data_IF_440811091965
#
_entry.id   IF_440811091965
#
_cell.length_a   1.000
_cell.length_b   1.000
_cell.length_c   1.000
_cell.angle_alpha   90.00
_cell.angle_beta   90.00
_cell.angle_gamma   90.00
#
_symmetry.space_group_name_H-M   'P 1'
#
loop_
_entity.id
_entity.type
_entity.pdbx_description
1 polymer ?
#
# COMPACT_ATOMS: atom_id res chain seq x y z
N UNK A 1 -17.26 2.77 26.92
CA UNK A 1 -17.20 4.20 25.28
C UNK A 1 -15.68 3.41 24.78
N UNK A 2 -16.19 3.32 23.71
CA UNK A 2 -15.04 2.62 22.46
C UNK A 2 -13.87 3.50 22.34
N UNK A 3 -12.01 2.88 22.81
CA UNK A 3 -10.78 3.16 23.08
C UNK A 3 -10.36 3.44 21.50
N UNK A 4 -9.08 4.53 21.46
CA UNK A 4 -8.56 4.57 20.54
C UNK A 4 -8.16 3.35 19.97
N UNK A 5 -7.27 2.48 20.80
CA UNK A 5 -6.85 1.21 20.30
C UNK A 5 -8.16 0.38 19.62
N UNK A 6 -9.19 0.38 20.02
CA UNK A 6 -10.49 -0.54 19.53
C UNK A 6 -10.54 0.05 18.43
N UNK A 7 -10.56 1.26 18.27
CA UNK A 7 -10.72 1.67 16.65
C UNK A 7 -9.53 1.19 15.93
N UNK A 8 -7.98 1.32 16.33
CA UNK A 8 -7.07 0.58 15.69
C UNK A 8 -7.12 -0.92 15.41
N UNK A 9 -7.71 -1.52 16.61
CA UNK A 9 -8.01 -2.91 16.07
C UNK A 9 -8.65 -3.03 15.34
N UNK A 10 -9.84 -2.72 15.30
CA UNK A 10 -11.13 -2.62 13.82
C UNK A 10 -10.64 -2.39 12.39
N UNK A 11 -9.65 -1.58 12.48
CA UNK A 11 -9.07 -1.05 11.29
C UNK A 11 -8.14 -2.21 10.82
N UNK A 12 -7.86 -2.92 11.68
CA UNK A 12 -6.50 -3.97 11.28
C UNK A 12 -7.08 -5.23 10.92
N UNK A 13 -8.36 -5.27 11.75
CA UNK A 13 -9.26 -6.54 11.71
C UNK A 13 -9.90 -6.66 10.31
N UNK A 14 -10.32 -5.46 9.71
CA UNK A 14 -10.78 -5.23 8.14
C UNK A 14 -9.84 -5.40 7.42
N UNK A 15 -8.63 -4.93 7.40
CA UNK A 15 -7.50 -5.10 7.06
C UNK A 15 -7.05 -6.24 6.79
N UNK A 16 -7.15 -6.93 7.39
CA UNK A 16 -7.16 -8.53 7.31
C UNK A 16 -7.94 -9.39 6.30
N UNK A 17 -9.66 -8.79 6.83
CA UNK A 17 -10.84 -9.62 6.24
C UNK A 17 -10.68 -9.32 4.37
N UNK A 18 -10.04 -8.27 4.02
CA UNK A 18 -9.76 -7.72 2.57
C UNK A 18 -8.72 -8.57 1.86
N UNK A 19 -8.71 -8.07 0.56
CA UNK A 19 -7.30 -8.57 0.24
C UNK A 19 -6.73 -7.02 -0.86
N UNK A 20 -5.83 -7.21 -0.89
CA UNK A 20 -5.12 -5.45 -1.05
C UNK A 20 -5.24 -5.34 -2.99
N UNK A 21 -6.28 -4.28 -2.91
CA UNK A 21 -6.65 -3.74 -4.34
C UNK A 21 -6.03 -4.45 -5.56
N UNK A 22 -4.93 -4.20 -5.07
CA UNK A 22 -3.91 -4.70 -6.52
C UNK A 22 -3.58 -5.85 -6.95
N UNK A 23 -3.88 -6.83 -5.56
CA UNK A 23 -4.10 -8.54 -5.77
C UNK A 23 -5.77 -8.60 -6.49
N UNK A 24 -6.31 -7.90 -6.08
CA UNK A 24 -7.70 -8.56 -6.72
C UNK A 24 -8.00 -8.14 -7.93
N UNK A 25 -7.39 -7.11 -8.61
CA UNK A 25 -7.45 -6.76 -9.90
C UNK A 25 -6.52 -7.49 -10.73
N UNK A 26 -5.74 -8.53 -10.39
CA UNK A 26 -5.14 -9.27 -11.01
C UNK A 26 -5.37 -10.20 -12.00
N UNK A 27 -5.07 -10.73 -13.21
CA UNK A 27 -5.60 -11.35 -14.47
C UNK A 27 -5.23 -12.86 -13.74
N UNK A 28 -6.32 -13.72 -14.21
CA UNK A 28 -6.18 -15.18 -13.25
C UNK A 28 -5.26 -15.78 -13.19
N UNK A 29 -4.01 -15.72 -14.40
CA UNK A 29 -2.77 -16.41 -13.73
C UNK A 29 -1.85 -15.77 -13.50
N UNK A 30 -2.00 -14.74 -12.94
CA UNK A 30 -1.10 -13.75 -11.96
C UNK A 30 -1.54 -14.22 -10.65
N UNK A 31 -2.74 -14.24 -10.59
CA UNK A 31 -3.64 -14.74 -9.54
C UNK A 31 -3.20 -16.09 -8.79
N UNK A 32 -3.13 -16.77 -9.66
CA UNK A 32 -2.53 -18.30 -9.15
C UNK A 32 -1.26 -18.36 -8.95
N UNK A 33 -0.41 -17.54 -9.57
CA UNK A 33 0.86 -17.32 -8.79
C UNK A 33 1.06 -16.88 -7.64
N UNK A 34 0.43 -15.88 -6.92
CA UNK A 34 0.41 -15.27 -5.78
C UNK A 34 -0.20 -16.22 -4.95
N UNK A 35 -1.39 -17.24 -4.97
CA UNK A 35 -1.49 -18.52 -4.06
C UNK A 35 -0.57 -19.50 -3.96
N UNK A 36 0.22 -19.90 -5.30
CA UNK A 36 1.38 -20.25 -5.37
C UNK A 36 2.47 -19.97 -4.73
N UNK A 37 2.55 -18.61 -4.65
CA UNK A 37 3.90 -18.29 -3.92
C UNK A 37 3.22 -17.48 -2.48
N UNK A 38 2.48 -18.07 -2.07
CA UNK A 38 2.12 -17.90 -0.41
C UNK A 38 1.91 -18.91 0.22
N UNK A 39 1.58 -20.03 -0.80
CA UNK A 39 1.50 -21.46 0.05
C UNK A 39 3.22 -22.20 0.05
N UNK A 40 4.30 -21.74 -0.74
CA UNK A 40 5.34 -21.81 -0.92
C UNK A 40 5.83 -21.43 0.24
N UNK A 41 5.42 -19.95 0.22
CA UNK A 41 6.42 -18.94 1.60
C UNK A 41 5.43 -19.44 3.37
N UNK A 42 4.53 -19.97 3.13
CA UNK A 42 3.66 -20.62 4.41
C UNK A 42 4.31 -21.33 4.54
N UNK A 43 5.04 -22.31 3.59
CA UNK A 43 5.61 -23.90 4.23
C UNK A 43 7.18 -24.07 4.81
N UNK A 44 7.63 -23.30 4.04
CA UNK A 44 9.11 -22.68 3.91
C UNK A 44 9.45 -21.33 4.25
N UNK A 45 8.83 -20.48 5.52
CA UNK A 45 8.87 -19.44 6.32
C UNK A 45 10.22 -19.79 6.88
N UNK A 46 10.91 -20.83 7.46
CA UNK A 46 11.64 -20.64 8.10
C UNK A 46 13.23 -20.94 7.40
N UNK A 47 13.20 -21.74 6.13
CA UNK A 47 14.31 -21.69 5.24
C UNK A 47 13.97 -21.38 4.12
N UNK A 48 15.12 -20.74 3.79
CA UNK A 48 15.60 -19.64 2.52
C UNK A 48 15.80 -20.87 1.93
N UNK A 49 16.64 -21.35 2.06
CA UNK A 49 17.09 -22.13 0.79
C UNK A 49 16.40 -23.35 -0.10
N UNK A 50 15.37 -23.75 0.97
CA UNK A 50 14.51 -24.74 0.43
C UNK A 50 13.40 -23.59 -0.56
N UNK A 51 12.74 -22.13 0.12
CA UNK A 51 11.84 -21.52 -0.25
C UNK A 51 12.34 -21.13 -1.73
N UNK A 52 13.62 -20.71 -1.84
CA UNK A 52 14.40 -20.20 -3.09
C UNK A 52 14.14 -21.38 -3.93
N UNK A 53 14.60 -22.24 -3.86
CA UNK A 53 14.50 -24.04 -4.90
C UNK A 53 13.01 -23.90 -5.29
N UNK A 54 12.11 -23.84 -4.09
CA UNK A 54 10.65 -24.11 -4.79
C UNK A 54 10.19 -23.04 -5.84
N UNK A 55 10.89 -21.61 -4.85
CA UNK A 55 9.85 -20.41 -6.48
C UNK A 55 10.81 -20.86 -7.38
N UNK A 56 12.22 -21.39 -7.61
CA UNK A 56 12.28 -21.51 -9.03
C UNK A 56 12.02 -22.68 -10.02
N UNK A 57 10.46 -23.14 -9.37
CA UNK A 57 9.66 -24.15 -10.01
C UNK A 57 8.04 -23.28 -10.41
N UNK A 58 8.46 -21.87 -9.86
CA UNK A 58 7.05 -20.78 -10.38
C UNK A 58 7.83 -20.49 -11.73
N UNK A 59 7.23 -21.01 -12.57
CA UNK A 59 7.17 -20.42 -14.49
C UNK A 59 6.97 -18.74 -14.18
N UNK A 60 7.65 -18.36 -14.84
CA UNK A 60 7.38 -17.03 -14.97
C UNK A 60 6.91 -15.39 -13.82
N UNK A 61 7.60 -16.53 -12.52
CA UNK A 61 7.48 -15.41 -11.47
C UNK A 61 8.19 -14.09 -11.47
N UNK A 62 9.12 -13.64 -12.15
CA UNK A 62 9.43 -12.72 -12.57
C UNK A 62 8.49 -11.81 -13.34
N UNK A 63 7.49 -11.92 -13.87
CA UNK A 63 6.90 -11.33 -14.52
C UNK A 63 5.49 -11.19 -13.85
N UNK A 64 5.28 -11.70 -12.87
CA UNK A 64 4.13 -10.85 -11.70
C UNK A 64 4.52 -9.94 -10.79
N UNK A 65 6.33 -9.88 -10.78
CA UNK A 65 7.11 -8.86 -10.42
C UNK A 65 7.50 -7.65 -11.07
N UNK A 66 7.14 -7.99 -12.38
CA UNK A 66 7.64 -6.85 -13.31
C UNK A 66 6.11 -5.97 -13.54
N UNK A 67 5.11 -6.81 -13.16
CA UNK A 67 3.44 -6.11 -13.31
C UNK A 67 3.55 -5.25 -11.76
N UNK A 68 3.74 -6.26 -10.88
CA UNK A 68 4.10 -4.89 -9.57
C UNK A 68 4.65 -3.79 -9.75
N UNK A 69 6.18 -4.00 -10.28
CA UNK A 69 6.86 -2.82 -10.59
C UNK A 69 6.19 -2.07 -11.65
N UNK A 70 5.83 -2.45 -12.51
CA UNK A 70 5.08 -1.64 -13.39
C UNK A 70 3.90 -0.29 -12.87
N UNK A 71 3.16 -1.09 -12.08
CA UNK A 71 2.16 -0.40 -11.11
C UNK A 71 3.04 0.47 -10.16
N UNK A 72 3.94 0.03 -9.65
CA UNK A 72 4.95 1.14 -8.45
C UNK A 72 4.91 1.90 -9.19
N UNK A 73 6.14 1.98 -10.52
CA UNK A 73 6.68 3.38 -11.31
C UNK A 73 5.25 4.12 -11.76
N UNK A 74 4.34 3.43 -12.25
CA UNK A 74 3.33 4.34 -12.59
C UNK A 74 2.73 5.30 -11.55
N UNK A 75 2.33 5.01 -10.51
CA UNK A 75 2.01 5.49 -9.67
C UNK A 75 2.59 6.53 -9.15
N UNK A 76 4.04 6.59 -9.33
CA UNK A 76 4.38 8.43 -9.56
C UNK A 76 3.62 9.29 -10.23
N UNK A 77 3.46 8.63 -11.55
CA UNK A 77 2.57 9.62 -12.36
C UNK A 77 1.24 9.95 -11.88
N UNK A 78 0.74 8.39 -12.35
CA UNK A 78 -1.00 8.67 -12.63
C UNK A 78 -1.48 7.23 -11.02
N UNK A 79 -2.51 7.31 -10.72
CA UNK A 79 -3.23 6.43 -10.00
C UNK A 79 -4.18 5.58 -10.33
N UNK A 80 -3.95 4.45 -10.61
CA UNK A 80 -5.42 3.99 -11.96
C UNK A 80 -6.62 3.61 -10.58
N UNK A 81 -7.64 3.96 -11.23
CA UNK A 81 -8.95 3.09 -10.90
C UNK A 81 -9.24 1.79 -11.03
N UNK A 82 -10.16 1.26 -10.15
CA UNK A 82 -9.84 -0.31 -10.23
C UNK A 82 -10.29 -1.20 -11.53
N UNK A 83 -11.31 -0.21 -12.27
CA UNK A 83 -11.53 -0.35 -13.86
C UNK A 83 -10.00 -0.31 -14.75
N UNK A 84 -9.13 0.39 -14.65
CA UNK A 84 -8.17 0.62 -14.70
C UNK A 84 -6.68 -0.47 -14.73
N UNK A 85 -7.11 -0.64 -13.39
CA UNK A 85 -5.96 -2.03 -12.99
C UNK A 85 -6.65 -3.28 -14.02
N UNK A 86 -7.36 -3.63 -13.47
CA UNK A 86 -8.12 -4.82 -14.39
C UNK A 86 -7.92 -4.51 -15.88
N UNK A 87 -7.73 -3.76 -16.81
CA UNK A 87 -7.81 -3.59 -17.80
C UNK A 87 -6.17 -3.71 -18.40
N UNK A 88 -5.32 -3.10 -17.63
CA UNK A 88 -3.84 -3.20 -16.90
C UNK A 88 -3.64 -4.60 -17.22
N UNK A 89 -3.98 -5.13 -16.56
CA UNK A 89 -3.75 -6.95 -15.68
C UNK A 89 -4.01 -7.35 -17.19
N UNK A 90 -5.19 -7.32 -17.50
CA UNK A 90 -5.47 -8.19 -18.96
C UNK A 90 -4.54 -7.94 -19.99
N UNK A 91 -4.27 -7.24 -20.18
CA UNK A 91 -3.41 -6.51 -21.52
C UNK A 91 -1.96 -6.78 -21.21
N UNK A 92 -1.48 -6.53 -19.95
CA UNK A 92 -0.82 -7.43 -19.37
C UNK A 92 -0.02 -8.89 -19.76
N UNK A 93 -1.01 -9.63 -19.60
CA UNK A 93 -1.16 -11.30 -19.34
C UNK A 93 -1.56 -11.26 -20.76
N UNK A 94 -2.34 -10.75 -21.53
CA UNK A 94 -2.23 -10.89 -23.61
C UNK A 94 -0.77 -10.77 -24.03
N UNK A 95 -0.18 -9.41 -23.72
CA UNK A 95 0.70 -8.81 -24.78
C UNK A 95 1.96 -8.88 -23.97
N UNK A 96 2.32 -8.72 -22.64
CA UNK A 96 3.60 -9.00 -21.93
C UNK A 96 4.38 -10.43 -21.71
N UNK A 97 3.03 -11.06 -21.05
CA UNK A 97 3.35 -12.86 -20.27
C UNK A 97 4.60 -13.60 -20.29
N UNK A 98 4.79 -13.18 -22.10
CA UNK A 98 5.54 -14.50 -22.93
C UNK A 98 7.28 -13.67 -22.77
N UNK A 99 6.84 -12.10 -23.22
CA UNK A 99 8.09 -11.32 -23.69
C UNK A 99 8.23 -10.09 -22.95
N UNK A 100 8.89 -9.39 -21.98
CA UNK A 100 8.63 -8.59 -21.92
C UNK A 100 9.45 -7.78 -22.21
N UNK A 101 9.29 -6.66 -23.15
CA UNK A 101 9.44 -4.94 -23.89
C UNK A 101 8.81 -4.32 -24.35
N UNK A 102 9.66 -3.01 -24.45
CA UNK A 102 9.22 -1.77 -24.39
C UNK A 102 7.69 -1.94 -25.62
N UNK A 103 8.04 -2.53 -26.72
CA UNK A 103 6.71 -2.33 -27.89
C UNK A 103 5.45 -3.08 -26.91
N UNK A 104 5.20 -4.51 -26.26
CA UNK A 104 4.37 -4.82 -25.71
C UNK A 104 3.77 -4.36 -24.38
N UNK A 105 4.73 -3.61 -23.64
CA UNK A 105 4.34 -3.26 -22.74
C UNK A 105 3.53 -1.57 -22.55
N UNK A 106 4.09 -1.30 -23.75
CA UNK A 106 3.45 0.44 -24.53
C UNK A 106 1.93 0.10 -24.94
N UNK A 107 2.02 -1.03 -25.42
CA UNK A 107 0.49 -1.69 -25.92
C UNK A 107 -0.13 -1.63 -24.54
N UNK A 108 0.21 -2.61 -24.07
CA UNK A 108 -0.72 -2.66 -22.26
C UNK A 108 -1.08 -1.39 -21.65
N UNK A 109 -0.22 -0.36 -21.32
CA UNK A 109 -0.42 0.62 -21.18
C UNK A 109 -1.66 1.80 -21.89
N UNK A 110 -1.50 2.03 -23.15
CA UNK A 110 -2.41 2.14 -24.19
C UNK A 110 -3.43 1.99 -23.97
N UNK A 111 -3.71 0.28 -24.27
CA UNK A 111 -4.88 -0.41 -23.90
C UNK A 111 -5.85 -0.29 -22.54
N UNK A 112 -4.95 0.24 -21.30
CA UNK A 112 -5.16 0.78 -20.21
C UNK A 112 -5.73 2.33 -19.89
N UNK A 113 -5.64 2.98 -20.85
CA UNK A 113 -5.98 4.55 -21.27
C UNK A 113 -5.23 5.32 -20.96
N UNK A 114 -3.60 5.05 -20.45
CA UNK A 114 -2.68 5.67 -20.31
C UNK A 114 -1.65 6.37 -21.03
N UNK A 115 -1.89 7.64 -21.45
CA UNK A 115 -1.24 8.81 -21.68
C UNK A 115 0.35 8.21 -22.27
N UNK A 116 0.65 8.87 -23.57
CA UNK A 116 1.55 7.98 -24.20
C UNK A 116 3.30 8.51 -23.39
N UNK A 117 3.12 9.88 -23.15
CA UNK A 117 4.55 10.49 -22.54
C UNK A 117 4.84 9.43 -21.00
N UNK A 118 3.28 9.57 -20.58
CA UNK A 118 3.36 8.84 -18.84
C UNK A 118 3.64 7.19 -19.46
N UNK A 119 3.83 7.03 -20.48
CA UNK A 119 3.64 5.18 -20.42
C UNK A 119 5.69 5.13 -20.95
N UNK A 120 5.75 6.10 -21.97
CA UNK A 120 6.85 5.98 -22.08
C UNK A 120 8.29 6.39 -20.43
N UNK A 121 7.89 7.02 -20.46
CA UNK A 121 8.68 7.33 -19.25
C UNK A 121 8.32 5.98 -18.26
N UNK A 122 7.22 5.86 -18.09
CA UNK A 122 7.26 4.20 -17.10
C UNK A 122 8.07 3.17 -17.49
N UNK A 123 7.96 2.77 -18.63
CA UNK A 123 8.42 2.19 -19.57
C UNK A 123 10.20 1.94 -19.35
N UNK A 124 10.27 3.21 -19.98
CA UNK A 124 11.58 3.54 -19.88
C UNK A 124 12.31 3.18 -18.37
N UNK A 125 11.66 3.59 -17.62
CA UNK A 125 12.20 3.81 -15.92
C UNK A 125 11.75 1.53 -15.59
N UNK A 126 10.93 1.25 -15.90
CA UNK A 126 11.10 -0.24 -15.41
C UNK A 126 12.50 -0.56 -16.01
N UNK A 127 12.46 -0.22 -17.56
CA UNK A 127 13.31 -1.35 -18.03
C UNK A 127 14.43 -1.10 -17.86
N UNK A 128 15.10 -0.29 -17.82
CA UNK A 128 16.12 0.23 -16.67
C UNK A 128 16.51 -0.86 -15.80
N UNK A 129 15.59 -0.39 -14.41
CA UNK A 129 15.28 -0.89 -13.08
C UNK A 129 15.60 -2.65 -13.81
N UNK A 130 14.91 -3.20 -14.23
CA UNK A 130 14.66 -4.94 -14.44
C UNK A 130 16.24 -4.62 -15.32
N UNK A 131 16.58 -4.12 -15.89
CA UNK A 131 18.02 -4.61 -16.57
C UNK A 131 19.53 -4.44 -15.58
N UNK A 132 19.02 -3.59 -14.48
CA UNK A 132 19.92 -3.50 -13.04
C UNK A 132 19.74 -4.30 -12.64
N UNK A 133 18.61 -5.12 -11.85
CA UNK A 133 18.50 -6.04 -11.37
C UNK A 133 18.73 -7.70 -12.23
N UNK A 134 18.72 -7.47 -13.23
CA UNK A 134 19.20 -8.93 -14.21
C UNK A 134 20.62 -9.14 -13.72
N UNK A 135 21.28 -8.34 -14.07
CA UNK A 135 22.89 -7.58 -14.47
C UNK A 135 23.40 -8.32 -12.93
N UNK A 136 22.51 -7.48 -11.57
CA UNK A 136 23.53 -7.86 -10.41
C UNK A 136 23.13 -8.99 -9.82
N UNK A 137 21.56 -9.65 -9.74
CA UNK A 137 20.63 -10.77 -9.18
C UNK A 137 20.24 -11.88 -9.59
N UNK A 138 21.11 -12.19 -11.24
CA UNK A 138 20.25 -12.72 -12.56
C UNK A 138 18.77 -13.09 -12.05
N UNK A 139 17.75 -12.88 -11.19
CA UNK A 139 16.64 -12.73 -11.39
C UNK A 139 15.69 -11.67 -10.57
N UNK A 140 14.64 -11.37 -10.76
CA UNK A 140 14.07 -10.26 -10.12
C UNK A 140 13.20 -10.88 -8.77
N UNK A 141 13.43 -12.25 -8.09
CA UNK A 141 12.45 -12.66 -7.24
C UNK A 141 13.78 -13.01 -6.42
N UNK A 142 15.02 -13.35 -7.29
CA UNK A 142 15.92 -13.63 -6.00
C UNK A 142 16.42 -12.14 -5.47
N UNK A 143 16.29 -11.35 -6.05
CA UNK A 143 16.71 -10.03 -5.23
C UNK A 143 16.03 -9.68 -4.17
N UNK A 144 14.57 -9.69 -4.35
CA UNK A 144 13.60 -9.35 -3.57
C UNK A 144 13.65 -10.30 -2.47
N UNK A 145 13.73 -11.73 -2.71
CA UNK A 145 13.80 -13.13 -1.41
C UNK A 145 15.32 -12.79 -0.49
N UNK A 146 16.19 -12.18 -1.00
CA UNK A 146 17.28 -12.20 -0.03
C UNK A 146 17.23 -10.87 0.65
N UNK A 147 16.28 -10.09 0.78
CA UNK A 147 15.82 -9.07 1.68
C UNK A 147 15.70 -9.38 3.01
N UNK A 148 16.70 -8.88 3.92
CA UNK A 148 16.47 -8.89 5.45
C UNK A 148 15.96 -8.09 6.08
N UNK A 149 16.67 -6.95 6.04
CA UNK A 149 16.18 -5.35 6.55
C UNK A 149 14.90 -4.72 5.65
N UNK A 150 13.60 -3.75 6.62
CA UNK A 150 13.41 -3.20 6.03
C UNK A 150 13.57 -1.79 4.72
N UNK A 151 14.26 -1.58 5.84
CA UNK A 151 15.33 -0.09 5.06
C UNK A 151 16.31 -0.46 4.29
N UNK A 152 16.95 -1.69 4.23
CA UNK A 152 17.78 -1.88 2.78
C UNK A 152 17.00 -1.97 1.72
N UNK A 153 15.76 -2.67 2.04
CA UNK A 153 14.91 -3.18 0.72
C UNK A 153 14.15 -1.97 -0.09
N UNK A 154 13.68 -0.86 1.23
CA UNK A 154 12.90 0.66 0.69
C UNK A 154 14.29 1.78 -0.26
N UNK A 155 15.33 1.30 0.63
CA UNK A 155 16.72 2.13 -0.37
C UNK A 155 16.95 1.35 -1.76
N UNK A 156 16.99 0.49 -1.82
CA UNK A 156 17.52 -0.85 -3.13
C UNK A 156 16.12 -0.28 -4.27
N UNK A 157 15.14 -0.09 -3.49
CA UNK A 157 13.60 0.41 -4.63
C UNK A 157 13.98 1.56 -4.94
N UNK A 158 14.14 2.49 -3.82
CA UNK A 158 14.71 3.72 -4.35
C UNK A 158 15.72 4.28 -5.00
N UNK A 159 16.80 3.37 -5.09
CA UNK A 159 17.42 3.94 -6.11
C UNK A 159 17.69 3.00 -7.45
N UNK A 160 16.96 1.58 -7.17
CA UNK A 160 16.77 0.99 -8.90
C UNK A 160 15.84 1.54 -9.31
N UNK A 161 14.58 1.70 -8.81
CA UNK A 161 13.15 2.14 -9.99
C UNK A 161 13.21 3.47 -9.92
N UNK A 162 13.90 4.32 -9.02
CA UNK A 162 13.36 5.87 -8.46
C UNK A 162 14.71 6.49 -8.77
N UNK A 163 15.83 6.09 -8.90
CA UNK A 163 16.95 6.74 -9.17
C UNK A 163 17.24 7.71 -7.79
N UNK A 164 17.01 7.18 -6.52
CA UNK A 164 17.52 7.77 -5.26
C UNK A 164 16.69 9.54 -5.34
N UNK A 165 15.74 9.23 -6.21
CA UNK A 165 14.57 10.44 -6.11
C UNK A 165 13.82 9.99 -4.68
N UNK A 166 13.59 11.54 -4.19
CA UNK A 166 12.59 11.93 -2.85
C UNK A 166 11.30 12.40 -3.41
N UNK A 167 10.33 12.51 -2.10
CA UNK A 167 8.90 13.14 -2.83
C UNK A 167 8.03 12.44 -2.22
N UNK A 168 6.52 12.54 -2.53
CA UNK A 168 5.40 12.07 -2.10
C UNK A 168 4.51 11.15 -2.96
N UNK A 169 5.15 11.74 -4.35
CA UNK A 169 4.66 10.60 -5.46
C UNK A 169 5.79 9.35 -5.53
N UNK A 170 6.96 9.64 -5.35
CA UNK A 170 8.33 8.43 -5.43
C UNK A 170 7.82 7.69 -4.35
N UNK A 171 7.55 8.59 -2.94
CA UNK A 171 7.08 7.50 -1.91
C UNK A 171 5.79 6.77 -1.97
N UNK A 172 4.98 6.98 -2.86
CA UNK A 172 3.68 6.01 -3.31
C UNK A 172 4.18 4.32 -4.18
N UNK A 173 5.37 5.24 -4.69
CA UNK A 173 5.40 3.92 -5.86
C UNK A 173 5.74 2.67 -5.00
N UNK A 174 7.23 3.23 -4.08
CA UNK A 174 8.07 2.95 -3.33
C UNK A 174 6.83 1.83 -2.54
N UNK A 175 6.34 2.35 -1.37
CA UNK A 175 4.93 1.86 -0.83
C UNK A 175 4.30 0.66 -1.36
N UNK A 176 3.88 1.01 -2.34
CA UNK A 176 3.32 0.43 -3.24
C UNK A 176 4.08 -0.81 -3.07
N UNK A 177 5.58 -1.14 -3.72
CA UNK A 177 6.00 -2.38 -3.95
C UNK A 177 6.93 -2.96 -2.93
N UNK A 178 7.08 -2.32 -1.94
CA UNK A 178 7.48 -2.46 -0.35
C UNK A 178 6.37 -3.56 0.56
N UNK A 179 5.13 -3.13 0.26
CA UNK A 179 3.85 -3.59 0.66
C UNK A 179 3.62 -5.01 0.06
N UNK A 180 3.53 -5.07 -0.75
CA UNK A 180 3.40 -5.94 -1.61
C UNK A 180 4.19 -7.30 -1.49
N UNK A 181 5.27 -7.26 -1.19
CA UNK A 181 6.44 -7.81 -1.35
C UNK A 181 6.91 -8.39 0.62
N UNK A 182 6.22 -7.94 1.54
CA UNK A 182 6.62 -7.56 2.75
C UNK A 182 6.09 -8.30 3.72
N UNK A 183 4.67 -8.69 3.30
CA UNK A 183 3.63 -9.00 4.39
C UNK A 183 3.37 -10.62 3.66
N UNK A 184 2.79 -10.98 4.74
CA UNK A 184 1.69 -12.38 4.27
C UNK A 184 0.88 -12.28 3.82
N UNK A 185 -0.13 -11.80 3.96
CA UNK A 185 -1.43 -11.24 3.28
C UNK A 185 -1.32 -11.08 1.90
N UNK A 186 -0.79 -10.88 1.37
CA UNK A 186 -0.32 -10.33 0.14
C UNK A 186 0.87 -10.82 -0.80
N UNK A 187 2.20 -10.69 -1.36
CA UNK A 187 3.25 -11.62 -2.06
C UNK A 187 4.23 -12.12 -1.50
N UNK A 188 4.43 -12.67 -0.43
CA UNK A 188 5.52 -12.69 0.46
C UNK A 188 6.91 -13.72 0.36
N UNK A 189 7.32 -12.72 -0.92
CA UNK A 189 8.78 -12.91 -1.61
C UNK A 189 9.88 -12.21 -0.71
N UNK A 190 9.66 -11.40 0.00
CA UNK A 190 10.52 -11.01 1.07
C UNK A 190 10.31 -11.86 2.45
N UNK A 191 10.93 -12.88 1.96
CA UNK A 191 10.32 -13.93 3.59
C UNK A 191 10.98 -13.84 4.87
N UNK A 192 11.93 -13.17 4.58
CA UNK A 192 12.85 -13.01 5.54
C UNK A 192 12.25 -11.69 6.98
N UNK A 193 11.47 -10.87 6.19
CA UNK A 193 10.76 -9.47 6.32
C UNK A 193 9.22 -9.99 6.42
N UNK A 194 8.39 -10.93 5.78
CA UNK A 194 7.37 -10.75 5.94
C UNK A 194 7.06 -11.67 6.97
N UNK A 195 7.95 -12.85 7.41
CA UNK A 195 7.99 -13.79 8.44
C UNK A 195 8.85 -13.22 9.98
N UNK A 196 9.27 -12.37 10.32
CA UNK A 196 9.46 -11.40 11.06
C UNK A 196 9.38 -10.31 11.97
N UNK A 197 9.64 -9.58 12.70
CA UNK A 197 8.82 -8.21 13.72
C UNK A 197 9.57 -7.15 12.38
N UNK A 198 10.49 -7.32 10.96
CA UNK A 198 10.54 -6.56 10.49
C UNK A 198 9.72 -5.91 9.46
N UNK A 199 8.82 -6.48 9.14
CA UNK A 199 7.55 -5.60 8.34
C UNK A 199 7.13 -4.54 9.12
N UNK A 200 6.73 -5.02 10.54
CA UNK A 200 6.31 -3.72 11.77
C UNK A 200 7.49 -2.30 11.42
N UNK A 201 8.31 -2.41 10.82
CA UNK A 201 9.30 -1.36 10.57
C UNK A 201 8.46 -0.59 9.69
N UNK A 202 7.52 -0.85 8.47
CA UNK A 202 6.52 -0.48 7.52
C UNK A 202 6.36 0.78 8.36
N UNK A 203 6.49 1.37 7.22
CA UNK A 203 5.74 3.35 7.51
C UNK A 203 4.44 3.59 6.03
N UNK A 204 3.58 3.70 6.92
CA UNK A 204 2.00 3.74 5.56
C UNK A 204 2.38 4.95 5.22
N UNK A 205 2.46 5.42 3.59
CA UNK A 205 2.30 6.38 3.43
C UNK A 205 1.53 7.62 3.91
N UNK A 206 0.69 7.27 4.91
CA UNK A 206 -0.42 8.43 4.80
C UNK A 206 -1.16 9.18 3.94
N UNK A 207 -1.91 8.52 3.11
CA UNK A 207 -2.81 9.14 2.29
C UNK A 207 -4.02 10.10 2.96
N UNK A 208 -4.54 10.91 1.85
CA UNK A 208 -5.53 11.32 2.58
C UNK A 208 -6.76 10.68 3.09
N UNK A 209 -6.58 9.10 2.26
CA UNK A 209 -8.01 8.01 2.81
C UNK A 209 -7.84 7.84 3.99
N UNK A 210 -6.68 7.30 4.24
CA UNK A 210 -6.02 6.45 5.51
C UNK A 210 -5.86 7.95 6.35
N UNK A 211 -5.49 8.92 6.40
CA UNK A 211 -5.72 9.42 7.40
C UNK A 211 -7.01 10.16 7.67
N UNK A 212 -8.12 10.59 6.78
CA UNK A 212 -9.18 10.95 7.10
C UNK A 212 -9.86 9.47 8.05
N UNK A 213 -9.67 8.33 8.09
CA UNK A 213 -10.04 7.15 8.54
C UNK A 213 -9.10 7.09 10.51
N UNK A 214 -7.92 7.85 9.83
CA UNK A 214 -7.47 7.72 11.55
C UNK A 214 -7.77 8.71 12.53
N UNK A 215 -8.07 9.89 11.55
CA UNK A 215 -8.68 11.21 12.30
C UNK A 215 -9.96 11.08 13.11
N UNK A 216 -11.28 10.64 11.63
CA UNK A 216 -12.30 10.63 12.33
C UNK A 216 -12.60 9.39 12.80
N UNK A 217 -11.79 8.65 13.13
CA UNK A 217 -12.42 7.30 13.66
C UNK A 217 -12.25 7.48 15.77
N UNK A 218 -10.99 8.61 15.27
CA UNK A 218 -10.47 9.14 17.07
C UNK A 218 -9.12 8.05 17.18
N UNK A 219 -8.75 7.05 16.23
CA UNK A 219 -7.43 5.98 16.39
C UNK A 219 -6.31 6.32 16.86
N UNK A 220 -6.35 8.03 17.38
CA UNK A 220 -5.19 8.89 17.67
C UNK A 220 -5.26 9.65 18.83
N UNK A 221 -6.35 9.53 19.56
CA UNK A 221 -6.94 10.05 20.90
C UNK A 221 -5.45 10.08 22.10
N UNK A 222 -5.67 8.69 22.10
CA UNK A 222 -4.42 8.20 23.08
C UNK A 222 -3.25 8.53 23.08
N UNK A 223 -2.81 8.32 21.37
CA UNK A 223 -1.25 9.33 21.46
C UNK A 223 -0.81 10.61 21.86
N UNK A 224 -0.02 10.53 22.92
CA UNK A 224 1.02 11.76 23.66
C UNK A 224 1.84 12.04 22.28
N UNK A 225 1.32 13.00 21.10
CA UNK A 225 2.48 13.71 20.56
C UNK A 225 2.28 15.01 20.05
N UNK A 226 2.69 15.98 20.03
CA UNK A 226 2.65 17.53 19.80
C UNK A 226 1.15 17.66 18.44
N UNK A 227 1.42 16.76 18.04
CA UNK A 227 0.01 17.32 16.73
C UNK A 227 -1.30 16.19 17.27
N UNK A 228 -1.03 14.94 18.09
CA UNK A 228 -2.32 14.80 18.34
C UNK A 228 -2.98 15.81 19.92
N UNK A 229 -1.99 16.06 20.04
CA UNK A 229 -2.95 17.55 21.45
C UNK A 229 -3.48 18.28 20.46
N UNK A 230 -2.78 19.00 19.66
CA UNK A 230 -3.15 20.05 18.61
C UNK A 230 -4.40 19.54 18.18
N UNK A 231 -4.21 18.09 17.10
CA UNK A 231 -6.15 17.82 16.91
C UNK A 231 -6.73 17.44 17.76
N UNK A 232 -6.81 17.16 19.09
CA UNK A 232 -7.76 16.84 20.09
C UNK A 232 -8.20 18.20 20.87
N UNK A 233 -7.07 19.27 20.78
CA UNK A 233 -7.95 20.87 21.21
C UNK A 233 -8.55 20.94 20.23
N UNK A 234 -8.17 20.76 18.60
CA UNK A 234 -9.56 21.34 17.91
C UNK A 234 -10.49 20.65 17.74
N UNK A 235 -10.61 19.29 17.94
CA UNK A 235 -12.09 18.56 17.93
C UNK A 235 -12.46 18.58 19.64
N UNK A 236 -12.12 19.27 20.60
CA UNK A 236 -12.54 19.34 21.94
C UNK A 236 -13.05 20.55 21.61
N UNK A 237 -12.63 21.98 21.15
CA UNK A 237 -13.51 23.07 20.55
C UNK A 237 -14.48 23.24 19.77
N UNK A 238 -14.61 22.06 18.92
CA UNK A 238 -15.65 22.30 18.05
C UNK A 238 -16.60 21.01 18.96
N UNK A 239 -16.45 20.28 19.69
CA UNK A 239 -17.76 19.76 19.77
C UNK A 239 -18.04 20.73 21.30
N UNK A 240 -17.62 21.23 22.24
CA UNK A 240 -17.95 22.23 22.68
C UNK A 240 -18.91 23.68 22.31
N UNK A 241 -18.21 23.88 20.68
CA UNK A 241 -19.27 24.44 20.49
C UNK A 241 -20.62 23.88 19.73
N UNK A 242 -20.83 22.87 18.93
CA UNK A 242 -22.26 22.53 18.65
C UNK A 242 -22.67 21.85 20.19
N UNK A 243 -22.02 21.75 21.32
CA UNK A 243 -22.82 21.40 22.69
C UNK A 243 -23.47 22.98 22.92
N UNK A 244 -23.35 24.25 22.46
CA UNK A 244 -23.93 25.69 22.73
C UNK A 244 -25.06 25.59 21.88
N UNK A 245 -24.98 24.95 20.95
CA UNK A 245 -25.83 25.33 19.80
C UNK A 245 -25.67 26.30 18.59
N UNK A 246 -24.51 26.68 18.39
CA UNK A 246 -23.91 27.84 17.83
C UNK A 246 -23.74 27.29 16.23
N UNK A 247 -23.38 28.11 15.10
CA UNK A 247 -22.84 27.71 14.13
C UNK A 247 -21.14 27.12 13.91
N UNK A 248 -20.73 26.05 13.81
CA UNK A 248 -19.65 25.99 14.08
C UNK A 248 -19.00 25.28 12.53
N UNK A 249 -17.78 25.73 12.60
CA UNK A 249 -16.70 25.54 11.65
C UNK A 249 -16.25 24.37 11.70
N UNK A 250 -16.18 23.70 10.01
CA UNK A 250 -15.16 22.06 10.51
C UNK A 250 -13.32 22.43 11.10
N UNK A 251 -13.25 21.19 11.41
CA UNK A 251 -11.90 21.17 11.48
C UNK A 251 -10.96 21.25 10.22
N UNK A 252 -10.76 21.84 9.62
CA UNK A 252 -9.57 21.42 8.34
C UNK A 252 -8.17 21.40 8.56
N UNK A 253 -7.19 20.22 8.23
CA UNK A 253 -5.79 19.95 8.58
C UNK A 253 -5.39 19.43 7.53
N UNK A 254 -4.20 20.49 7.23
CA UNK A 254 -3.38 19.69 5.81
C UNK A 254 -2.62 18.63 6.39
N UNK A 255 -2.87 17.71 5.24
CA UNK A 255 -2.18 16.04 5.50
C UNK A 255 -1.38 16.38 5.36
N UNK A 256 -0.15 17.06 5.21
CA UNK A 256 1.29 16.94 5.70
C UNK A 256 1.66 17.07 6.56
N UNK A 257 0.68 17.96 7.59
CA UNK A 257 1.10 17.96 8.68
C UNK A 257 0.47 17.12 10.02
N UNK A 258 -0.13 15.90 9.55
CA UNK A 258 -0.50 15.01 10.06
C UNK A 258 -0.49 13.70 9.78
N UNK A 259 0.67 13.62 8.76
CA UNK A 259 1.19 12.19 8.13
C UNK A 259 1.99 11.46 9.00
N UNK A 260 2.90 12.31 10.20
CA UNK A 260 3.63 11.65 11.53
C UNK A 260 2.81 11.13 12.27
N UNK A 261 1.83 11.86 12.70
CA UNK A 261 0.46 11.17 13.04
C UNK A 261 -0.02 9.73 12.67
N UNK A 262 -0.65 9.76 11.62
CA UNK A 262 -1.22 8.61 10.83
C UNK A 262 0.34 7.47 10.62
N UNK A 263 1.01 7.71 10.69
CA UNK A 263 2.19 6.95 10.53
C UNK A 263 2.53 5.92 12.04
N UNK A 264 2.45 6.68 13.00
CA UNK A 264 2.95 6.72 14.77
C UNK A 264 1.55 5.43 14.62
N UNK A 265 0.31 6.23 15.00
CA UNK A 265 -1.11 5.20 15.05
C UNK A 265 -1.33 3.85 14.32
N UNK A 266 -0.70 4.11 13.10
CA UNK A 266 -0.13 2.47 12.16
C UNK A 266 0.83 1.56 13.13
N UNK A 267 1.15 2.47 13.31
CA UNK A 267 2.93 1.56 14.31
C UNK A 267 2.17 0.77 15.26
N UNK A 268 1.56 1.44 15.89
CA UNK A 268 1.54 1.58 17.32
C UNK A 268 -0.06 0.25 17.16
N UNK A 269 -0.59 0.16 16.08
CA UNK A 269 -1.78 -0.77 15.86
C UNK A 269 -1.17 -2.27 15.84
N UNK A 270 -0.19 -2.36 15.77
CA UNK A 270 0.60 -3.89 15.71
C UNK A 270 1.06 -4.49 14.56
N UNK A 271 -0.09 -3.81 13.31
CA UNK A 271 -0.05 -4.35 11.89
C UNK A 271 -0.12 -3.33 10.89
N UNK A 272 1.05 -2.46 10.88
CA UNK A 272 1.50 -1.07 10.00
C UNK A 272 0.71 -1.65 8.55
N UNK A 273 0.94 -2.82 7.80
CA UNK A 273 0.57 -2.64 7.00
C UNK A 273 -0.91 -3.06 6.82
N UNK A 274 -1.26 -4.32 7.23
CA UNK A 274 -2.81 -4.36 7.55
C UNK A 274 -3.74 -2.73 7.72
N UNK A 275 -3.31 -1.97 8.99
CA UNK A 275 -3.63 -0.96 9.46
C UNK A 275 -3.74 0.30 7.84
N UNK A 276 -2.52 0.30 7.65
CA UNK A 276 -2.75 0.76 6.08
C UNK A 276 -4.01 0.48 4.89
N UNK A 277 -3.95 -0.89 4.60
CA UNK A 277 -4.92 -1.27 4.04
C UNK A 277 -6.59 -0.91 4.51
N UNK A 278 -6.51 -1.63 5.40
CA UNK A 278 -8.00 -1.56 6.34
C UNK A 278 -8.49 0.25 6.22
N UNK A 279 -7.81 0.85 6.25
CA UNK A 279 -8.12 2.13 6.60
C UNK A 279 -7.97 2.79 5.26
N UNK A 280 -7.28 2.38 4.43
CA UNK A 280 -7.63 3.07 2.98
C UNK A 280 -8.59 2.63 2.22
N UNK A 281 -9.43 1.52 2.35
CA UNK A 281 -10.82 0.72 2.10
C UNK A 281 -11.35 1.65 2.40
N UNK A 282 -11.73 1.71 4.02
CA UNK A 282 -12.94 2.58 4.73
C UNK A 282 -12.75 3.69 4.09
N UNK A 283 -11.57 4.12 4.01
CA UNK A 283 -11.55 5.77 3.61
C UNK A 283 -12.34 6.12 2.13
N UNK A 284 -11.98 4.95 1.19
CA UNK A 284 -12.00 5.32 -0.45
C UNK A 284 -14.05 5.18 -0.39
N UNK A 285 -14.34 3.51 -0.04
CA UNK A 285 -15.73 3.38 0.27
C UNK A 285 -16.66 4.26 0.98
N UNK A 286 -16.34 4.03 2.17
CA UNK A 286 -17.19 4.98 3.55
C UNK A 286 -16.86 6.33 3.68
N UNK A 287 -15.68 6.79 3.78
CA UNK A 287 -14.85 7.84 5.12
C UNK A 287 -15.43 8.59 3.59
N UNK A 288 -14.91 8.89 2.86
CA UNK A 288 -15.19 9.80 1.77
C UNK A 288 -16.56 10.18 1.68
N UNK A 289 -17.48 9.54 1.18
CA UNK A 289 -18.73 10.09 1.66
C UNK A 289 -19.64 9.75 2.08
N UNK A 290 -19.39 9.64 3.99
CA UNK A 290 -19.70 9.91 4.72
C UNK A 290 -20.89 9.27 5.16
N UNK A 291 -20.40 7.59 4.52
CA UNK A 291 -21.38 6.33 4.69
C UNK A 291 -21.18 5.86 5.99
N UNK A 292 -21.66 6.79 7.08
CA UNK A 292 -21.42 6.09 8.29
C UNK A 292 -21.74 4.75 8.88
N UNK A 293 -23.40 4.46 8.52
CA UNK A 293 -23.57 3.86 8.66
C UNK A 293 -23.70 2.18 8.17
N UNK A 294 -23.09 2.28 6.82
CA UNK A 294 -22.79 1.27 6.37
C UNK A 294 -21.10 0.82 6.43
N UNK A 295 -20.76 1.42 7.14
CA UNK A 295 -19.32 1.36 7.79
C UNK A 295 -18.51 0.14 8.59
N UNK A 296 -17.81 -0.53 8.07
CA UNK A 296 -17.01 -1.82 8.89
C UNK A 296 -16.79 -1.39 10.02
N UNK A 297 -16.45 -0.14 10.41
CA UNK A 297 -16.07 0.45 11.96
C UNK A 297 -16.68 0.63 12.50
N UNK A 298 -17.78 1.39 12.20
CA UNK A 298 -19.06 1.96 12.61
C UNK A 298 -19.11 2.08 14.02
N UNK A 299 -18.97 0.69 15.05
CA UNK A 299 -19.56 0.89 16.12
C UNK A 299 -18.46 0.86 17.32
N UNK A 300 -17.10 1.08 16.69
CA UNK A 300 -15.86 1.44 17.62
C UNK A 300 -15.46 3.37 17.31
N UNK A 301 -16.21 3.63 15.86
CA UNK A 301 -15.67 4.94 15.23
C UNK A 301 -16.12 6.35 16.26
N UNK A 302 -15.76 6.96 16.37
CA UNK A 302 -15.98 7.93 16.99
C UNK A 302 -17.00 9.32 15.95
N UNK A 303 -16.97 9.27 15.06
CA UNK A 303 -17.23 9.31 13.97
C UNK A 303 -17.81 11.25 13.91
N UNK A 304 -16.09 11.54 13.93
CA UNK A 304 -15.85 13.00 13.49
C UNK A 304 -15.62 13.40 12.33
N UNK A 305 -17.03 13.13 12.00
CA UNK A 305 -17.38 13.94 10.41
C UNK A 305 -16.85 14.84 9.99
N UNK A 306 -16.98 16.31 10.76
CA UNK A 306 -16.37 17.78 10.64
C UNK A 306 -14.69 18.03 10.49
N UNK A 307 -14.33 16.95 10.63
CA UNK A 307 -12.63 17.09 10.34
C UNK A 307 -12.60 16.31 8.45
N UNK A 308 -11.98 17.65 7.80
CA UNK A 308 -11.55 17.92 6.76
C UNK A 308 -10.44 17.83 6.31
N UNK A 309 -9.64 17.50 5.42
CA UNK A 309 -8.65 17.30 4.94
C UNK A 309 -7.86 17.98 3.04
N UNK A 310 -7.38 18.85 3.49
CA UNK A 310 -6.27 19.40 2.77
C UNK A 310 -4.83 19.44 2.12
#
# INVERSE_FOLDING_TARGET
MPTAEDARRKIVEHGMAIHDRIVESLPPGLGLMVEQVRSISRTYKGDLDTFLTNLATVKNIDNLITYIALLAVLNKYKSLSDEELRRLGAAFERHVYDVVSASRLRKALEEAGIEKEVANETISTLLRALGVIHHKHKALYLWIAKQRRLANFERGVREVFFRGEGGNKVGRGVKLLLRMFIHDTNIPLAIKIAYSQEYKKYLPHGDMYTALVTLRSGAFEDVASLTAERVKARVAKRLLCEARGEKCKDVVIRLESIRGLVRHVAKISGDPVLYERGAYDVGVKYCKDLKCEACPIRDVCKRFTFITLR
#
